data_IF_672034324504
#
_entry.id   IF_672034324504
#
_cell.length_a   1.000
_cell.length_b   1.000
_cell.length_c   1.000
_cell.angle_alpha   90.00
_cell.angle_beta   90.00
_cell.angle_gamma   90.00
#
_symmetry.space_group_name_H-M   'P 1'
#
loop_
_entity.id
_entity.type
_entity.pdbx_description
1 polymer ?
#
# COMPACT_ATOMS: atom_id res chain seq x y z
N UNK A 1 5.31 12.80 3.29
CA UNK A 1 5.20 11.58 2.80
C UNK A 1 6.96 11.82 1.68
N UNK A 2 7.76 10.66 1.85
CA UNK A 2 8.81 10.85 1.11
C UNK A 2 8.98 10.58 -0.51
N UNK A 3 8.06 10.74 -1.42
CA UNK A 3 8.35 10.86 -2.76
C UNK A 3 9.42 11.32 -3.51
N UNK A 4 9.98 9.94 -4.01
CA UNK A 4 11.33 10.31 -5.09
C UNK A 4 10.93 11.29 -6.03
N UNK A 5 11.40 11.91 -6.71
CA UNK A 5 11.47 13.15 -7.79
C UNK A 5 10.68 12.53 -8.79
N UNK A 6 11.37 11.14 -9.41
CA UNK A 6 10.90 10.53 -10.42
C UNK A 6 9.12 9.88 -10.60
N UNK A 7 9.10 9.54 -9.13
CA UNK A 7 7.75 8.86 -8.87
C UNK A 7 6.55 10.05 -8.84
N UNK A 8 7.00 11.12 -8.34
CA UNK A 8 6.36 12.12 -8.00
C UNK A 8 6.11 12.94 -9.70
N UNK A 9 6.96 12.94 -10.49
CA UNK A 9 6.26 13.40 -11.57
C UNK A 9 5.81 12.52 -12.78
N UNK A 10 6.12 11.30 -11.99
CA UNK A 10 5.14 10.01 -12.61
C UNK A 10 3.58 10.50 -12.56
N UNK A 11 3.37 10.63 -10.90
CA UNK A 11 2.71 10.78 -10.96
C UNK A 11 1.85 12.73 -11.19
N UNK A 12 2.40 13.37 -11.38
CA UNK A 12 1.93 14.25 -12.13
C UNK A 12 1.58 14.03 -13.22
N UNK A 13 2.17 13.32 -14.08
CA UNK A 13 1.62 13.01 -15.27
C UNK A 13 0.23 12.21 -15.27
N UNK A 14 0.34 11.66 -14.51
CA UNK A 14 -1.12 10.50 -14.16
C UNK A 14 -2.17 11.23 -14.10
N UNK A 15 -2.29 12.65 -13.35
CA UNK A 15 -3.12 13.09 -12.69
C UNK A 15 -3.35 14.44 -13.12
N UNK A 16 -2.98 14.42 -14.41
CA UNK A 16 -3.14 15.73 -15.30
C UNK A 16 -2.28 17.44 -14.61
N UNK A 17 -1.75 17.04 -13.73
CA UNK A 17 -0.96 18.39 -13.07
C UNK A 17 0.15 18.91 -13.98
N UNK A 18 -0.16 19.60 -15.14
CA UNK A 18 1.10 20.31 -15.98
C UNK A 18 1.69 21.30 -15.58
N UNK A 19 1.55 21.90 -14.40
CA UNK A 19 2.02 22.97 -13.47
C UNK A 19 3.27 22.08 -12.52
N UNK A 20 3.29 21.10 -12.49
CA UNK A 20 4.43 20.29 -11.37
C UNK A 20 5.86 20.85 -11.61
N UNK A 21 6.20 20.94 -10.00
CA UNK A 21 7.41 21.50 -10.00
C UNK A 21 8.10 20.37 -8.75
N UNK A 22 9.13 19.85 -8.68
CA UNK A 22 9.56 19.32 -7.47
C UNK A 22 9.22 20.22 -6.52
N UNK A 23 9.80 21.55 -6.69
CA UNK A 23 9.62 22.28 -5.08
C UNK A 23 8.05 22.21 -4.52
N UNK A 24 6.70 22.02 -5.23
CA UNK A 24 5.88 22.03 -4.92
C UNK A 24 5.98 20.63 -3.82
N UNK A 25 6.61 19.70 -3.83
CA UNK A 25 6.31 18.76 -2.86
C UNK A 25 6.87 18.94 -1.28
N UNK A 26 7.42 20.61 -1.46
CA UNK A 26 7.63 21.03 -0.32
C UNK A 26 6.10 21.48 0.81
N UNK A 27 5.52 21.64 -0.46
CA UNK A 27 4.44 22.10 0.12
C UNK A 27 3.32 20.75 0.76
N UNK A 28 2.79 20.83 2.33
CA UNK A 28 2.23 19.76 2.67
C UNK A 28 1.13 19.59 1.93
N UNK A 29 0.18 20.27 1.34
CA UNK A 29 -0.92 19.65 0.99
C UNK A 29 -0.76 18.89 -0.70
N UNK A 30 0.35 18.92 -1.43
CA UNK A 30 0.57 18.88 -2.61
C UNK A 30 1.06 17.62 -2.56
N UNK A 31 1.92 17.60 -1.06
CA UNK A 31 2.84 16.17 -0.53
C UNK A 31 1.88 15.33 -0.54
N UNK A 32 0.60 15.40 0.16
CA UNK A 32 -0.09 14.43 0.83
C UNK A 32 -0.74 14.44 -0.31
N UNK A 33 -1.40 14.80 -1.14
CA UNK A 33 -2.33 14.74 -2.14
C UNK A 33 -1.46 13.35 -3.06
N UNK A 34 -0.09 13.88 -3.53
CA UNK A 34 0.13 12.77 -4.60
C UNK A 34 0.55 11.59 -3.85
N UNK A 35 1.00 11.72 -1.99
CA UNK A 35 1.13 10.37 -1.23
C UNK A 35 0.44 9.41 -1.70
N UNK A 36 -0.78 10.12 -1.34
CA UNK A 36 -2.27 9.60 -1.17
C UNK A 36 -3.09 8.98 -2.61
N UNK A 37 -2.86 9.69 -3.24
CA UNK A 37 -2.89 8.97 -4.86
C UNK A 37 -1.96 7.84 -5.09
N UNK A 38 -0.89 8.01 -4.87
CA UNK A 38 0.16 6.67 -4.84
C UNK A 38 0.08 5.65 -4.49
N UNK A 39 -0.64 6.12 -2.73
CA UNK A 39 -0.89 4.99 -2.00
C UNK A 39 -2.28 4.19 -3.03
N UNK A 40 -3.49 4.59 -3.32
CA UNK A 40 -4.30 4.27 -4.26
C UNK A 40 -4.22 3.52 -5.26
N UNK A 41 -3.40 4.14 -5.82
CA UNK A 41 -2.14 3.10 -7.28
C UNK A 41 -2.22 1.93 -7.01
N UNK A 42 -1.30 2.04 -5.63
CA UNK A 42 -0.46 0.58 -5.11
C UNK A 42 -1.64 -0.47 -4.88
N UNK A 43 -2.47 0.08 -3.64
CA UNK A 43 -3.53 -0.47 -3.28
C UNK A 43 -4.35 -1.09 -4.43
N UNK A 44 -4.77 -0.63 -5.62
CA UNK A 44 -5.77 -1.23 -6.60
C UNK A 44 -4.56 -2.43 -7.33
N UNK A 45 -3.37 -2.34 -7.45
CA UNK A 45 -2.26 -2.71 -8.08
C UNK A 45 -1.90 -4.17 -7.50
N UNK A 46 -2.12 -3.98 -5.75
CA UNK A 46 -1.71 -5.62 -5.37
C UNK A 46 -3.02 -6.01 -4.41
N UNK A 47 -4.26 -5.39 -4.75
CA UNK A 47 -5.56 -5.89 -4.24
C UNK A 47 -5.97 -5.78 -2.92
N UNK A 48 -5.21 -4.12 -2.41
CA UNK A 48 -5.26 -3.79 -0.79
C UNK A 48 -4.61 -4.81 0.23
N UNK A 49 -3.31 -4.98 -0.45
CA UNK A 49 -2.81 -6.39 0.37
C UNK A 49 -1.37 -5.50 1.29
N UNK A 50 -1.64 -5.20 2.46
CA UNK A 50 -0.71 -4.08 3.29
C UNK A 50 1.02 -4.28 3.09
N UNK A 51 1.23 -5.66 3.12
CA UNK A 51 2.46 -5.80 2.90
C UNK A 51 2.98 -5.47 1.58
N UNK A 52 2.27 -5.48 0.41
CA UNK A 52 2.94 -5.63 -1.06
C UNK A 52 2.64 -3.98 -1.60
N UNK A 53 1.96 -3.49 -0.51
CA UNK A 53 1.48 -1.69 -0.97
C UNK A 53 2.54 -1.12 -0.06
N UNK A 54 3.07 -1.58 1.14
CA UNK A 54 4.11 -1.10 1.88
C UNK A 54 5.27 -1.16 1.08
N UNK A 55 5.22 -2.07 0.42
CA UNK A 55 6.79 -2.74 0.30
C UNK A 55 6.97 -1.75 -0.93
N UNK A 56 5.71 -2.11 -1.88
CA UNK A 56 5.99 -1.21 -3.06
C UNK A 56 5.83 0.22 -3.18
N UNK A 57 5.55 1.11 -2.05
CA UNK A 57 5.92 2.60 -1.93
C UNK A 57 7.30 2.33 -1.56
N UNK A 58 7.93 2.02 -0.34
CA UNK A 58 9.25 1.55 0.24
C UNK A 58 10.42 1.44 -1.33
N UNK A 59 10.02 0.34 -1.74
CA UNK A 59 10.86 0.01 -2.75
C UNK A 59 11.01 0.06 -4.62
N UNK A 60 9.32 0.70 -4.65
CA UNK A 60 9.48 0.80 -5.99
C UNK A 60 8.27 -0.92 -6.65
N UNK A 61 6.85 -0.33 -6.91
CA UNK A 61 6.18 -1.67 -8.02
C UNK A 61 6.63 -2.54 -8.33
N UNK A 62 8.05 -2.32 -9.55
CA UNK A 62 8.63 -3.45 -10.60
C UNK A 62 9.48 -4.19 -9.02
N UNK A 63 9.74 -3.32 -8.01
CA UNK A 63 10.56 -4.44 -7.16
C UNK A 63 9.78 -5.75 -6.37
N UNK A 64 8.76 -4.84 -6.10
CA UNK A 64 7.82 -6.01 -5.63
C UNK A 64 7.15 -7.02 -7.10
N UNK A 65 6.60 -6.63 -7.80
CA UNK A 65 6.53 -7.11 -8.77
C UNK A 65 7.58 -8.58 -9.01
N UNK A 66 8.49 -8.12 -9.57
CA UNK A 66 9.63 -9.10 -9.27
C UNK A 66 9.69 -9.92 -8.16
N UNK A 67 9.78 -9.73 -7.05
CA UNK A 67 9.49 -10.87 -5.81
C UNK A 67 8.50 -11.80 -5.57
N UNK A 68 7.16 -10.95 -6.54
CA UNK A 68 5.85 -11.95 -6.47
C UNK A 68 5.98 -13.26 -7.89
N UNK A 69 7.45 -12.75 -8.74
CA UNK A 69 7.99 -13.85 -9.69
C UNK A 69 8.74 -14.97 -9.05
N UNK A 70 9.19 -14.82 -7.93
CA UNK A 70 10.00 -15.82 -7.51
C UNK A 70 9.56 -16.61 -6.64
N UNK A 71 9.87 -17.83 -6.82
CA UNK A 71 9.09 -18.95 -5.82
C UNK A 71 9.80 -18.97 -4.75
N UNK A 72 11.01 -18.97 -4.57
CA UNK A 72 11.86 -18.42 -3.25
C UNK A 72 10.96 -17.43 -2.16
N UNK A 73 10.40 -16.76 -2.69
CA UNK A 73 10.09 -15.35 -2.20
C UNK A 73 8.30 -15.85 -1.98
N UNK A 74 7.67 -15.64 -3.02
CA UNK A 74 5.88 -16.39 -3.39
C UNK A 74 5.42 -17.54 -3.54
N UNK A 75 4.92 -18.15 -3.04
CA UNK A 75 4.98 -19.40 -3.50
C UNK A 75 3.62 -19.63 -3.91
N UNK A 76 2.67 -18.47 -4.02
CA UNK A 76 1.55 -18.52 -4.78
C UNK A 76 1.48 -17.72 -5.81
N UNK A 77 2.31 -16.41 -6.36
CA UNK A 77 2.63 -15.39 -7.08
C UNK A 77 1.63 -14.06 -6.93
N UNK A 78 1.25 -14.54 -5.18
CA UNK A 78 0.03 -12.98 -5.48
C UNK A 78 0.21 -12.52 -4.17
N UNK A 79 0.69 -13.26 -3.32
CA UNK A 79 1.26 -13.16 -1.59
C UNK A 79 2.54 -12.67 -1.41
N UNK A 80 2.93 -11.77 -0.31
CA UNK A 80 4.53 -12.23 0.25
C UNK A 80 4.20 -11.92 1.82
N UNK A 81 4.29 -12.86 2.50
CA UNK A 81 4.83 -12.45 4.19
C UNK A 81 5.66 -11.90 4.52
N UNK A 82 5.47 -11.31 5.26
CA UNK A 82 6.55 -9.93 5.86
C UNK A 82 8.45 -10.80 6.36
N UNK A 83 7.66 -12.03 6.85
CA UNK A 83 8.70 -12.86 7.18
C UNK A 83 9.40 -13.39 5.80
N UNK A 84 9.02 -13.44 4.69
CA UNK A 84 9.11 -13.69 3.38
C UNK A 84 9.85 -12.88 2.52
N UNK A 85 9.70 -11.68 3.10
CA UNK A 85 10.40 -10.31 2.14
C UNK A 85 12.16 -10.41 1.83
N UNK A 86 12.84 -10.60 0.98
CA UNK A 86 14.06 -10.08 0.69
C UNK A 86 14.28 -9.60 2.13
N UNK A 87 15.46 -9.66 3.02
CA UNK A 87 16.30 -9.16 4.63
C UNK A 87 16.54 -7.91 4.03
N UNK A 88 16.55 -6.21 4.58
CA UNK A 88 16.71 -5.25 4.66
C UNK A 88 15.93 -4.05 5.03
N UNK A 89 15.86 -3.12 4.27
CA UNK A 89 14.85 -1.68 5.09
C UNK A 89 13.51 -1.77 4.58
N UNK A 90 13.31 -2.20 3.50
CA UNK A 90 11.87 -2.23 2.92
C UNK A 90 11.34 -3.50 3.97
N UNK A 91 11.80 -4.50 4.07
CA UNK A 91 11.67 -6.03 5.55
C UNK A 91 10.69 -5.28 6.64
N UNK A 92 11.81 -4.22 7.27
CA UNK A 92 11.34 -3.84 8.30
C UNK A 92 10.85 -2.85 8.09
N UNK A 93 10.36 -1.68 7.06
CA UNK A 93 9.94 -0.51 6.82
C UNK A 93 7.70 -1.41 6.81
N UNK A 94 8.07 -2.50 6.39
CA UNK A 94 6.72 -2.95 5.68
C UNK A 94 6.26 -3.49 6.72
N UNK A 95 6.86 -4.37 7.78
CA UNK A 95 6.75 -5.28 9.36
C UNK A 95 6.23 -3.77 10.16
N UNK A 96 7.04 -2.76 10.48
CA UNK A 96 6.17 -1.61 10.98
C UNK A 96 5.10 -1.06 10.37
N UNK A 97 4.87 -0.89 8.99
CA UNK A 97 3.94 -0.56 8.90
C UNK A 97 2.48 -1.15 9.04
N UNK A 98 2.86 -2.95 8.98
CA UNK A 98 1.56 -3.58 8.96
C UNK A 98 1.52 -3.78 11.05
N UNK A 99 2.34 -3.81 11.31
CA UNK A 99 1.98 -3.98 12.84
C UNK A 99 1.30 -2.91 13.24
N UNK A 100 1.76 -1.43 13.34
CA UNK A 100 0.92 -0.27 13.11
C UNK A 100 -0.47 0.01 12.56
N UNK A 101 -0.56 -1.00 11.59
CA UNK A 101 -1.63 -0.47 11.35
C UNK A 101 -2.86 -1.54 11.60
N UNK A 102 -2.48 -2.64 12.15
CA UNK A 102 -3.41 -4.10 12.99
C UNK A 102 -3.77 -3.10 14.12
N UNK A 103 -2.86 -2.26 14.98
CA UNK A 103 -2.99 -1.82 16.26
C UNK A 103 -3.77 -0.51 16.15
N UNK A 104 -3.76 0.09 14.95
CA UNK A 104 -5.29 1.17 14.42
C UNK A 104 -6.40 0.20 14.26
N UNK A 105 -6.06 -0.48 13.54
CA UNK A 105 -7.73 -1.18 13.06
C UNK A 105 -8.43 -1.83 14.20
N UNK A 106 -7.45 -2.02 15.09
CA UNK A 106 -8.06 -2.74 16.43
C UNK A 106 -8.35 -1.48 17.57
N UNK A 107 -7.79 -0.44 17.64
CA UNK A 107 -8.35 0.59 18.21
C UNK A 107 -9.91 1.63 17.47
N UNK A 108 -9.63 1.70 16.16
CA UNK A 108 -10.65 2.71 15.81
C UNK A 108 -11.92 1.39 15.05
N UNK A 109 -11.59 0.20 15.33
CA UNK A 109 -12.98 -0.24 14.58
C UNK A 109 -12.86 -1.89 15.74
N UNK A 110 -12.65 -1.30 16.93
CA UNK A 110 -12.80 -2.83 17.48
C UNK A 110 -14.16 -4.33 17.45
N UNK A 111 -15.17 -3.39 16.79
CA UNK A 111 -15.97 -4.90 16.70
C UNK A 111 -16.28 -5.34 15.21
N UNK A 112 -15.43 -4.58 14.15
CA UNK A 112 -15.29 -5.19 12.88
C UNK A 112 -13.91 -6.38 13.29
N UNK A 113 -12.64 -5.94 13.96
CA UNK A 113 -12.36 -6.96 14.53
C UNK A 113 -12.63 -8.45 15.23
N UNK A 114 -13.69 -8.16 15.88
CA UNK A 114 -13.87 -9.54 16.73
C UNK A 114 -14.85 -10.49 15.50
N UNK A 115 -15.47 -9.70 14.40
CA UNK A 115 -16.12 -10.49 13.37
C UNK A 115 -15.08 -11.41 12.59
N UNK A 116 -14.40 -10.84 12.43
CA UNK A 116 -13.13 -11.45 11.30
C UNK A 116 -12.09 -12.25 12.31
N UNK A 117 -12.03 -12.43 12.88
CA UNK A 117 -11.68 -13.84 14.27
C UNK A 117 -12.27 -14.53 14.30
N UNK A 118 -13.64 -15.21 14.25
CA UNK A 118 -14.71 -16.19 13.92
C UNK A 118 -15.21 -16.33 12.53
N UNK A 119 -14.24 -15.93 11.80
CA UNK A 119 -14.82 -16.21 10.28
C UNK A 119 -13.57 -16.57 9.89
N UNK A 120 -12.77 -17.84 9.99
CA UNK A 120 -12.01 -18.79 9.12
C UNK A 120 -12.64 -19.12 8.45
N UNK A 121 -12.57 -18.96 6.98
CA UNK A 121 -12.54 -19.72 5.94
C UNK A 121 -13.60 -18.70 4.73
N UNK A 122 -12.83 -18.11 3.72
CA UNK A 122 -13.33 -17.67 2.62
C UNK A 122 -13.81 -16.16 2.03
N UNK A 123 -14.30 -15.36 2.69
CA UNK A 123 -15.01 -14.28 2.06
C UNK A 123 -14.47 -13.01 2.41
N UNK A 124 -13.34 -12.62 3.63
CA UNK A 124 -12.72 -11.54 3.83
C UNK A 124 -12.00 -10.84 2.51
N UNK A 125 -12.12 -10.69 0.92
CA UNK A 125 -11.24 -10.23 0.29
C UNK A 125 -12.42 -9.38 -0.67
N UNK A 126 -13.95 -9.77 0.06
CA UNK A 126 -15.22 -9.10 -0.63
C UNK A 126 -15.82 -7.90 -0.18
N UNK A 127 -15.67 -7.85 1.32
CA UNK A 127 -16.09 -6.68 2.38
C UNK A 127 -15.17 -5.64 2.04
N UNK A 128 -13.64 -6.00 2.03
CA UNK A 128 -12.70 -4.89 2.10
C UNK A 128 -12.66 -3.46 1.02
N UNK A 129 -12.84 -4.52 -0.61
CA UNK A 129 -13.00 -3.44 -1.64
C UNK A 129 -14.14 -2.65 -1.71
N UNK A 130 -15.03 -2.91 -0.97
CA UNK A 130 -16.50 -2.23 -1.26
C UNK A 130 -16.59 -0.85 -0.48
N UNK A 131 -16.31 -0.81 0.63
CA UNK A 131 -15.96 0.50 1.78
C UNK A 131 -14.66 0.91 0.83
N UNK A 132 -13.68 1.32 0.48
CA UNK A 132 -12.86 1.58 -0.01
C UNK A 132 -13.15 2.74 -1.14
N UNK A 133 -14.62 2.59 -1.97
CA UNK A 133 -15.19 2.80 -2.93
C UNK A 133 -16.31 4.18 -2.68
N UNK A 134 -16.52 3.67 -1.45
CA UNK A 134 -17.77 4.90 -1.46
C UNK A 134 -17.11 6.46 -0.78
N UNK A 135 -16.81 7.02 -1.42
CA UNK A 135 -16.30 9.09 -1.46
C UNK A 135 -16.31 9.10 -2.77
N UNK A 136 -17.26 9.08 -3.71
CA UNK A 136 -17.43 9.90 -5.00
C UNK A 136 -18.93 9.76 -5.52
N UNK A 137 -19.49 10.69 -4.88
CA UNK A 137 -20.35 11.44 -5.78
C UNK A 137 -20.38 13.09 -5.26
#
# INVERSE_FOLDING_TARGET
MQLMPDTAEWIAGKIGDSNYSFDHLYDAETNIRYGCWYLNYLSKLFRGDAVLVSSAYHAGQTTVIRWLSDKGISSDGVTIPVDKLPDGPTKQYAGRVTTSYGIYEALLYPNESAETAGAADGDIVSARAVRAGVANQ
#
